data_IF_828394139875
#
_entry.id   IF_828394139875
#
_cell.length_a   1.000
_cell.length_b   1.000
_cell.length_c   1.000
_cell.angle_alpha   90.00
_cell.angle_beta   90.00
_cell.angle_gamma   90.00
#
_symmetry.space_group_name_H-M   'P 1'
#
loop_
_entity.id
_entity.type
_entity.pdbx_description
1 polymer ?
#
# COMPACT_ATOMS: atom_id res chain seq x y z
N UNK A 1 -23.44 -19.23 -12.60
CA UNK A 1 -22.49 -18.26 -13.14
C UNK A 1 -22.31 -17.52 -12.06
N UNK A 2 -21.11 -17.30 -11.38
CA UNK A 2 -20.87 -16.38 -10.21
C UNK A 2 -19.41 -16.03 -9.93
N UNK A 3 -19.46 -14.87 -9.54
CA UNK A 3 -18.04 -14.21 -9.57
C UNK A 3 -17.73 -13.60 -7.88
N UNK A 4 -16.79 -14.17 -7.86
CA UNK A 4 -16.18 -13.69 -5.98
C UNK A 4 -15.47 -12.14 -6.14
N UNK A 5 -15.98 -11.24 -5.52
CA UNK A 5 -14.89 -10.09 -5.43
C UNK A 5 -14.47 -9.61 -3.84
N UNK A 6 -13.50 -9.16 -3.42
CA UNK A 6 -12.81 -8.75 -2.66
C UNK A 6 -13.20 -7.34 -2.43
N UNK A 7 -12.96 -6.92 -0.98
CA UNK A 7 -13.32 -5.48 -0.63
C UNK A 7 -12.29 -5.84 0.68
N UNK A 8 -11.34 -5.11 0.72
CA UNK A 8 -10.59 -4.52 1.55
C UNK A 8 -10.32 -3.26 1.78
N UNK A 9 -10.02 -2.67 3.18
CA UNK A 9 -10.41 -1.48 3.89
C UNK A 9 -9.24 -1.47 4.27
N UNK A 10 -8.28 -0.52 4.52
CA UNK A 10 -7.10 0.22 5.24
C UNK A 10 -7.18 1.42 6.18
N UNK A 11 -7.27 0.98 7.38
CA UNK A 11 -7.37 2.23 8.10
C UNK A 11 -5.90 2.75 7.70
N UNK A 12 -6.23 4.42 8.47
CA UNK A 12 -5.11 5.15 8.38
C UNK A 12 -3.74 4.87 9.15
N UNK A 13 -3.88 4.33 10.46
CA UNK A 13 -3.06 3.64 11.70
C UNK A 13 -2.81 2.20 10.53
N UNK A 14 -3.59 1.20 9.68
CA UNK A 14 -3.14 0.14 9.06
C UNK A 14 -2.30 0.42 8.14
N UNK A 15 -2.40 1.62 7.18
CA UNK A 15 -1.48 1.86 6.41
C UNK A 15 -0.32 2.31 6.74
N UNK A 16 -0.37 3.24 8.20
CA UNK A 16 0.87 3.57 8.17
C UNK A 16 1.88 2.14 9.29
N UNK A 17 1.18 1.24 9.80
CA UNK A 17 1.67 -0.12 10.16
C UNK A 17 2.45 -1.12 8.69
N UNK A 18 1.88 -0.60 7.80
CA UNK A 18 2.06 -2.07 6.13
C UNK A 18 2.93 -1.00 5.37
N UNK A 19 2.34 0.05 5.05
CA UNK A 19 2.96 1.41 4.33
C UNK A 19 4.84 1.16 4.02
N UNK A 20 5.62 0.98 4.94
CA UNK A 20 6.98 0.86 5.10
C UNK A 20 7.01 -0.57 4.21
N UNK A 21 6.39 -1.67 4.69
CA UNK A 21 6.94 -2.83 3.73
C UNK A 21 6.54 -2.78 2.44
N UNK A 22 5.37 -1.87 2.06
CA UNK A 22 4.76 -2.27 1.19
C UNK A 22 6.10 -1.17 -0.52
N UNK A 23 6.34 -0.28 0.54
CA UNK A 23 7.15 0.87 -0.22
C UNK A 23 9.04 0.11 -0.33
N UNK A 24 8.96 -0.77 0.49
CA UNK A 24 10.27 -1.72 0.35
C UNK A 24 10.20 -2.83 -0.87
N UNK A 25 8.79 -3.64 -1.07
CA UNK A 25 8.68 -4.46 -1.93
C UNK A 25 8.57 -3.56 -3.60
N UNK A 26 7.87 -2.47 -3.39
CA UNK A 26 8.00 -1.83 -4.36
C UNK A 26 8.86 -1.16 -5.21
N UNK A 27 9.76 -0.67 -4.21
CA UNK A 27 11.65 -0.40 -4.61
C UNK A 27 12.31 -1.38 -5.24
N UNK A 28 12.17 -3.03 -4.56
CA UNK A 28 12.77 -3.61 -5.48
C UNK A 28 12.11 -4.39 -6.41
N UNK A 29 11.19 -3.95 -6.75
CA UNK A 29 10.41 -4.45 -8.05
C UNK A 29 10.41 -3.17 -9.30
N UNK A 30 10.81 -2.53 -8.72
CA UNK A 30 11.44 -0.91 -9.90
C UNK A 30 9.79 -0.42 -9.84
N UNK A 31 9.27 -0.23 -9.07
CA UNK A 31 7.61 0.16 -9.16
C UNK A 31 7.42 1.94 -8.56
N UNK A 32 8.03 2.35 -9.19
CA UNK A 32 8.92 3.67 -8.28
C UNK A 32 6.82 4.34 -7.87
N UNK A 33 6.22 4.48 -8.84
CA UNK A 33 4.93 4.77 -8.52
C UNK A 33 4.06 4.54 -7.45
N UNK A 34 4.48 3.33 -7.32
CA UNK A 34 3.63 2.24 -6.22
C UNK A 34 4.51 2.45 -4.78
N UNK A 35 5.90 2.60 -4.69
CA UNK A 35 6.67 2.90 -3.91
C UNK A 35 5.93 4.40 -3.13
N UNK A 36 6.01 5.46 -3.95
CA UNK A 36 5.49 7.02 -3.82
C UNK A 36 4.28 7.06 -3.45
N UNK A 37 3.69 5.94 -4.43
CA UNK A 37 1.80 5.94 -3.45
C UNK A 37 1.98 5.62 -1.93
N UNK A 38 2.68 4.20 -1.58
CA UNK A 38 2.73 4.12 -0.07
C UNK A 38 3.35 5.13 0.68
N UNK A 39 4.54 5.74 0.41
CA UNK A 39 5.26 6.62 1.09
C UNK A 39 4.28 8.00 1.52
N UNK A 40 3.69 8.18 0.37
CA UNK A 40 2.59 9.50 0.51
C UNK A 40 1.76 9.54 1.98
N UNK A 41 1.57 8.12 2.22
CA UNK A 41 0.42 7.90 3.13
C UNK A 41 0.90 7.59 4.61
N UNK A 42 2.13 7.75 4.88
CA UNK A 42 2.84 7.19 5.97
C UNK A 42 3.58 8.24 6.22
N UNK A 43 3.99 9.02 5.46
CA UNK A 43 5.15 10.34 5.81
C UNK A 43 3.74 11.22 6.36
N UNK A 44 2.41 11.83 5.56
CA UNK A 44 1.34 12.45 5.96
C UNK A 44 1.50 12.73 7.52
N UNK A 45 1.15 13.82 8.27
CA UNK A 45 0.99 14.28 9.72
C UNK A 45 0.15 13.20 10.29
#
# INVERSE_FOLDING_TARGET
FQKRSSIIRCSPEGAKKIGPIAVTLANTEGLTAHSAAARARVEDP
#
